data_IF_619732160191
#
_entry.id   IF_619732160191
#
_cell.length_a   1.000
_cell.length_b   1.000
_cell.length_c   1.000
_cell.angle_alpha   90.00
_cell.angle_beta   90.00
_cell.angle_gamma   90.00
#
_symmetry.space_group_name_H-M   'P 1'
#
loop_
_entity.id
_entity.type
_entity.pdbx_description
1 polymer ?
#
# COMPACT_ATOMS: atom_id res chain seq x y z
N UNK A 1 -11.50 18.78 0.26
CA UNK A 1 -11.32 17.68 -1.23
C UNK A 1 -10.01 17.90 -1.60
N UNK A 2 -9.58 16.96 -1.90
CA UNK A 2 -8.11 16.93 -2.43
C UNK A 2 -7.79 15.83 -3.94
N UNK A 3 -6.92 15.97 -4.74
CA UNK A 3 -6.56 15.25 -5.84
C UNK A 3 -5.11 14.63 -5.68
N UNK A 4 -5.16 13.40 -5.88
CA UNK A 4 -3.84 12.46 -6.10
C UNK A 4 -3.47 12.47 -8.02
N UNK A 5 -2.19 13.33 -8.13
CA UNK A 5 -2.10 13.20 -9.91
C UNK A 5 -1.90 11.35 -10.28
N UNK A 6 -2.25 10.70 -11.67
CA UNK A 6 -1.71 9.93 -12.15
C UNK A 6 -0.13 10.16 -11.93
N UNK A 7 0.08 8.47 -11.53
CA UNK A 7 1.77 8.83 -11.41
C UNK A 7 2.57 9.10 -10.46
N UNK A 8 1.70 10.02 -9.42
CA UNK A 8 2.37 11.22 -8.87
C UNK A 8 2.41 9.93 -7.25
N UNK A 9 3.54 10.54 -6.10
CA UNK A 9 3.68 10.00 -4.95
C UNK A 9 3.23 11.18 -4.24
N UNK A 10 2.49 10.88 -2.83
CA UNK A 10 1.85 11.61 -2.07
C UNK A 10 1.87 10.97 -1.02
N UNK A 11 2.39 11.80 0.29
CA UNK A 11 2.87 11.70 1.43
C UNK A 11 1.13 12.20 2.39
N UNK A 12 0.75 11.81 3.29
CA UNK A 12 -0.38 12.10 3.84
C UNK A 12 0.26 11.96 5.51
N UNK A 13 0.75 13.01 6.24
CA UNK A 13 1.40 12.86 7.22
C UNK A 13 0.59 13.59 8.27
N UNK A 14 1.20 13.95 9.82
CA UNK A 14 0.33 14.08 10.67
C UNK A 14 0.64 12.52 12.15
N UNK A 15 -0.13 13.41 13.04
CA UNK A 15 0.25 12.78 14.78
C UNK A 15 -0.49 11.60 14.35
N UNK A 16 -0.41 10.84 15.33
CA UNK A 16 -0.92 9.80 15.61
C UNK A 16 -2.83 10.30 15.85
N UNK A 17 -3.87 9.04 15.68
CA UNK A 17 -5.44 9.68 15.70
C UNK A 17 -5.96 11.12 15.32
N UNK A 18 -5.24 11.69 14.13
CA UNK A 18 -5.98 12.49 13.34
C UNK A 18 -6.93 11.70 12.10
N UNK A 19 -6.63 10.41 12.10
CA UNK A 19 -7.46 9.82 10.99
C UNK A 19 -7.20 9.33 9.71
N UNK A 20 -5.40 9.53 9.94
CA UNK A 20 -4.93 8.84 8.33
C UNK A 20 -5.20 7.62 8.17
N UNK A 21 -5.12 6.73 8.68
CA UNK A 21 -5.82 5.21 8.74
C UNK A 21 -7.15 4.88 8.00
N UNK A 22 -8.00 5.94 8.48
CA UNK A 22 -9.72 6.24 8.43
C UNK A 22 -9.60 6.80 6.85
N UNK A 23 -8.84 7.60 6.61
CA UNK A 23 -8.88 8.18 5.24
C UNK A 23 -8.53 7.31 4.70
N UNK A 24 -7.81 6.65 4.39
CA UNK A 24 -7.17 4.99 3.59
C UNK A 24 -8.37 4.32 3.63
N UNK A 25 -8.86 3.26 4.97
CA UNK A 25 -9.75 2.73 5.11
C UNK A 25 -11.23 3.16 4.57
N UNK A 26 -11.49 4.51 4.65
CA UNK A 26 -12.67 4.85 3.67
C UNK A 26 -12.45 5.15 2.37
N UNK A 27 -11.59 5.22 1.34
CA UNK A 27 -11.03 4.72 0.53
C UNK A 27 -11.14 3.83 0.03
N UNK A 28 -10.81 3.02 0.50
CA UNK A 28 -10.54 1.16 -0.16
C UNK A 28 -12.35 0.50 0.09
N UNK A 29 -12.80 1.52 1.36
CA UNK A 29 -14.21 0.70 1.30
C UNK A 29 -14.55 0.21 2.72
N UNK A 30 -13.73 0.31 3.67
CA UNK A 30 -13.83 -0.67 5.09
C UNK A 30 -14.16 -0.02 6.20
N UNK A 31 -14.27 0.95 6.01
CA UNK A 31 -15.12 2.16 7.05
C UNK A 31 -16.47 2.73 6.17
N UNK A 32 -17.29 3.10 7.08
CA UNK A 32 -18.87 4.05 6.79
C UNK A 32 -18.45 5.40 6.40
N UNK A 33 -18.48 5.27 4.59
CA UNK A 33 -18.33 6.94 4.49
C UNK A 33 -19.44 8.06 4.99
N UNK A 34 -19.65 9.28 5.55
CA UNK A 34 -20.35 9.63 6.32
C UNK A 34 -20.96 11.25 4.75
N UNK A 35 -20.09 11.49 3.90
CA UNK A 35 -20.24 12.49 2.87
C UNK A 35 -19.01 12.27 2.60
N UNK A 36 -19.36 13.39 1.08
CA UNK A 36 -18.55 13.26 0.24
C UNK A 36 -18.40 12.03 -1.49
N UNK A 37 -17.26 12.61 -2.06
CA UNK A 37 -17.77 11.75 -3.34
C UNK A 37 -16.09 11.09 -3.44
N UNK A 38 -15.64 9.43 -3.98
CA UNK A 38 -14.13 9.05 -4.53
C UNK A 38 -14.99 8.69 -5.56
N UNK A 39 -13.63 8.78 -6.64
CA UNK A 39 -13.15 8.90 -8.24
C UNK A 39 -12.10 8.69 -8.28
N UNK A 40 -11.70 7.57 -9.06
CA UNK A 40 -10.58 6.62 -9.19
C UNK A 40 -10.55 6.72 -10.76
N UNK A 41 -9.16 7.09 -11.25
CA UNK A 41 -9.11 7.17 -13.05
C UNK A 41 -10.60 7.87 -13.49
N UNK A 42 -11.33 9.01 -13.42
CA UNK A 42 -13.01 9.32 -13.72
C UNK A 42 -13.38 8.61 -13.54
N UNK A 43 -13.45 7.46 -13.04
CA UNK A 43 -14.65 6.55 -12.21
C UNK A 43 -15.11 7.06 -10.98
N UNK A 44 -16.37 7.45 -10.69
CA UNK A 44 -16.88 7.00 -9.33
C UNK A 44 -16.85 5.89 -8.92
N UNK A 45 -16.17 5.83 -7.66
CA UNK A 45 -16.45 4.78 -6.89
C UNK A 45 -16.77 4.72 -5.28
N UNK A 46 -17.39 5.48 -5.26
CA UNK A 46 -17.94 6.02 -3.79
C UNK A 46 -19.21 5.02 -3.35
N UNK A 47 -19.90 4.30 -4.03
CA UNK A 47 -20.86 3.12 -3.58
C UNK A 47 -19.99 1.84 -3.65
N UNK A 48 -19.16 1.83 -4.58
CA UNK A 48 -18.52 0.38 -5.09
C UNK A 48 -17.98 -0.17 -3.64
N UNK A 49 -18.48 -1.43 -3.42
CA UNK A 49 -17.81 -2.76 -2.30
C UNK A 49 -16.71 -2.48 -2.46
N UNK A 50 -15.22 -3.17 -1.33
CA UNK A 50 -14.16 -2.85 -1.09
C UNK A 50 -13.78 -4.00 -2.48
N UNK A 51 -13.96 -5.17 -2.41
CA UNK A 51 -13.76 -6.15 -3.49
C UNK A 51 -13.76 -5.77 -5.27
N UNK A 52 -14.89 -4.61 -5.47
CA UNK A 52 -15.23 -3.56 -7.14
C UNK A 52 -14.29 -2.76 -7.10
N UNK A 53 -13.68 -2.04 -5.74
CA UNK A 53 -12.83 -1.22 -5.72
C UNK A 53 -11.13 -1.66 -5.98
N UNK A 54 -11.03 -2.87 -5.30
CA UNK A 54 -9.80 -3.76 -5.70
C UNK A 54 -9.90 -4.05 -6.96
N UNK A 55 -10.79 -4.48 -7.92
CA UNK A 55 -10.76 -4.77 -9.27
C UNK A 55 -10.86 -3.67 -9.95
N UNK A 56 -11.22 -2.87 -9.57
CA UNK A 56 -11.01 -1.23 -10.45
C UNK A 56 -9.53 -0.50 -10.14
N UNK A 57 -8.84 -1.04 -9.51
CA UNK A 57 -7.32 -1.00 -9.22
C UNK A 57 -6.95 -0.22 -8.37
N UNK A 58 -7.26 -0.46 -7.09
CA UNK A 58 -6.78 0.11 -5.80
C UNK A 58 -6.85 -1.00 -5.03
N UNK A 59 -5.18 -0.54 -4.54
CA UNK A 59 -4.30 -1.53 -3.93
C UNK A 59 -4.31 -1.00 -2.21
N UNK A 60 -4.10 -1.76 -1.20
CA UNK A 60 -4.19 -1.42 0.08
C UNK A 60 -3.02 -2.34 0.55
N UNK A 61 -2.50 -1.63 1.41
CA UNK A 61 -1.41 -2.43 2.02
C UNK A 61 -1.51 -1.47 3.63
N UNK A 62 -2.50 -2.55 4.54
CA UNK A 62 -3.05 -2.06 6.03
C UNK A 62 -1.62 -2.07 6.91
N UNK A 63 -1.55 -1.25 8.09
CA UNK A 63 -0.52 -1.32 9.12
C UNK A 63 -0.22 -2.27 9.65
N UNK A 64 -1.25 -3.19 9.79
CA UNK A 64 -1.30 -4.68 10.51
C UNK A 64 -1.03 -5.57 9.51
N UNK A 65 -0.30 -5.23 8.20
CA UNK A 65 0.12 -6.06 7.24
C UNK A 65 -0.95 -7.20 6.62
N UNK A 66 -1.31 -7.84 7.06
CA UNK A 66 -2.93 -8.84 7.16
C UNK A 66 -1.90 -9.83 6.75
N UNK A 67 -1.13 -10.61 6.54
CA UNK A 67 -0.60 -11.77 5.75
C UNK A 67 -1.48 -12.79 6.43
N UNK A 68 -1.59 -13.69 5.60
CA UNK A 68 -2.69 -15.39 5.81
C UNK A 68 -1.47 -16.21 6.63
N UNK A 69 -1.46 -16.12 7.64
CA UNK A 69 -0.43 -16.80 8.80
C UNK A 69 -0.46 -17.85 8.80
N UNK A 70 -1.54 -18.87 8.48
CA UNK A 70 -1.49 -19.88 7.99
C UNK A 70 -1.01 -20.60 6.85
N UNK A 71 -0.93 -19.80 5.69
CA UNK A 71 -0.55 -20.32 4.38
C UNK A 71 0.98 -19.70 4.29
N UNK A 72 1.50 -20.63 3.40
CA UNK A 72 3.17 -20.07 2.82
C UNK A 72 2.96 -18.86 2.18
N UNK A 73 4.44 -18.32 2.13
CA UNK A 73 4.37 -17.00 1.50
C UNK A 73 4.32 -17.19 0.01
N UNK A 74 4.36 -17.94 -0.65
CA UNK A 74 4.10 -18.21 -1.90
C UNK A 74 2.06 -18.62 -2.03
N UNK A 75 1.75 -19.24 -1.18
CA UNK A 75 0.28 -18.94 -1.05
C UNK A 75 -0.16 -17.91 -0.89
N UNK A 76 -0.03 -16.97 -0.15
CA UNK A 76 -0.19 -15.56 0.13
C UNK A 76 -0.09 -14.45 -0.88
N UNK A 77 1.03 -14.29 -1.60
CA UNK A 77 1.57 -14.00 -3.22
C UNK A 77 0.66 -14.59 -4.24
N UNK A 78 0.22 -16.32 -4.32
CA UNK A 78 -0.95 -16.26 -5.35
C UNK A 78 -2.34 -15.79 -5.00
N UNK A 79 -2.91 -15.44 -3.94
CA UNK A 79 -3.82 -14.69 -3.81
C UNK A 79 -3.80 -13.53 -4.17
N UNK A 80 -2.91 -12.97 -4.40
CA UNK A 80 -2.48 -11.10 -4.93
C UNK A 80 -2.61 -11.47 -6.27
N UNK A 81 -3.02 -12.49 -7.14
CA UNK A 81 -2.63 -12.56 -8.84
C UNK A 81 -3.91 -11.73 -9.33
N UNK A 82 -4.95 -12.29 -8.79
CA UNK A 82 -6.21 -11.43 -9.45
C UNK A 82 -6.40 -12.37 -10.40
N UNK A 83 -6.36 -13.55 -10.81
CA UNK A 83 -6.57 -14.46 -12.06
C UNK A 83 -5.39 -14.40 -12.61
N UNK A 84 -4.19 -13.39 -12.94
CA UNK A 84 -2.99 -13.68 -13.32
C UNK A 84 -2.53 -15.00 -13.31
N UNK A 85 -1.41 -15.40 -14.39
CA UNK A 85 -1.10 -16.64 -14.31
C UNK A 85 0.28 -16.47 -13.04
N UNK A 86 0.26 -17.94 -12.95
CA UNK A 86 1.78 -18.04 -12.19
C UNK A 86 3.46 -17.54 -11.72
N UNK A 87 3.44 -17.39 -13.19
CA UNK A 87 4.94 -16.92 -13.60
C UNK A 87 4.63 -15.22 -13.26
N UNK A 88 3.35 -14.67 -12.76
CA UNK A 88 3.96 -13.13 -12.36
C UNK A 88 4.53 -13.45 -10.95
N UNK A 89 4.45 -14.48 -10.16
CA UNK A 89 5.26 -14.41 -8.65
C UNK A 89 6.83 -14.15 -9.18
N UNK A 90 7.00 -14.08 -9.91
CA UNK A 90 8.40 -13.93 -10.13
C UNK A 90 8.72 -12.05 -10.09
N UNK A 91 7.67 -11.82 -10.21
CA UNK A 91 7.88 -9.88 -10.05
C UNK A 91 7.70 -9.76 -9.09
N UNK A 92 6.92 -10.31 -7.86
CA UNK A 92 7.73 -10.11 -6.58
C UNK A 92 8.79 -10.46 -5.83
N UNK A 93 8.83 -11.81 -6.44
CA UNK A 93 10.61 -12.42 -6.06
C UNK A 93 11.98 -11.39 -6.64
N UNK A 94 11.38 -10.73 -8.16
CA UNK A 94 12.43 -9.63 -8.12
C UNK A 94 12.40 -8.33 -7.23
N UNK A 95 11.57 -8.01 -6.97
CA UNK A 95 11.34 -6.75 -5.53
C UNK A 95 11.88 -7.19 -4.78
N UNK A 96 11.53 -8.32 -4.33
CA UNK A 96 11.40 -8.79 -2.66
C UNK A 96 12.36 -10.08 -2.93
N UNK A 97 13.84 -10.83 -3.02
CA UNK A 97 14.70 -11.83 -3.06
C UNK A 97 14.21 -12.56 -2.05
N UNK A 98 13.93 -12.44 -0.11
CA UNK A 98 13.74 -13.06 0.66
C UNK A 98 12.29 -13.74 0.64
N UNK A 99 11.93 -13.16 -0.15
CA UNK A 99 10.34 -13.47 -0.20
C UNK A 99 10.67 -15.18 -1.16
N UNK A 100 11.65 -15.62 -2.45
CA UNK A 100 11.52 -16.24 -2.51
C UNK A 100 12.49 -17.69 -2.11
N UNK A 101 13.66 -16.96 -1.19
CA UNK A 101 14.08 -17.82 -0.07
C UNK A 101 13.07 -18.73 0.62
N UNK A 102 12.19 -17.97 1.42
CA UNK A 102 11.32 -18.07 1.97
C UNK A 102 9.80 -18.76 1.55
N UNK A 103 9.79 -19.02 0.49
CA UNK A 103 8.29 -18.86 -0.29
C UNK A 103 7.59 -20.44 0.55
N UNK A 104 8.55 -21.01 1.16
CA UNK A 104 7.83 -22.53 1.25
C UNK A 104 7.23 -22.46 3.06
N UNK A 105 7.66 -21.44 3.66
CA UNK A 105 7.91 -21.09 5.00
C UNK A 105 6.24 -20.39 5.22
N UNK A 106 5.70 -20.65 5.87
CA UNK A 106 4.76 -20.21 6.69
C UNK A 106 4.95 -18.70 7.23
N UNK A 107 3.97 -17.92 6.48
CA UNK A 107 3.72 -16.65 6.72
C UNK A 107 3.64 -16.08 8.25
N UNK A 108 3.37 -17.01 8.96
CA UNK A 108 3.57 -16.84 10.74
C UNK A 108 4.97 -17.12 10.92
N UNK A 109 5.89 -17.44 10.42
CA UNK A 109 6.92 -17.49 10.69
C UNK A 109 8.40 -16.75 10.44
N UNK A 110 7.52 -15.40 9.29
CA UNK A 110 8.33 -14.45 9.00
C UNK A 110 8.73 -13.34 10.35
N UNK A 111 9.55 -12.85 9.92
CA UNK A 111 10.12 -11.65 10.17
C UNK A 111 9.05 -10.65 10.49
N UNK A 112 8.69 -9.52 11.06
CA UNK A 112 7.65 -8.46 11.10
C UNK A 112 7.82 -7.95 9.72
N UNK A 113 9.55 -7.81 9.31
CA UNK A 113 9.84 -6.85 7.77
C UNK A 113 9.70 -7.83 6.58
N UNK A 114 9.73 -9.03 6.98
CA UNK A 114 9.51 -10.15 5.86
C UNK A 114 7.62 -10.01 5.65
N UNK A 115 6.93 -9.65 6.93
CA UNK A 115 5.75 -9.76 6.48
C UNK A 115 5.16 -8.76 6.11
N UNK A 116 6.05 -7.39 6.01
CA UNK A 116 5.64 -6.36 4.99
C UNK A 116 6.10 -6.22 4.02
N UNK A 117 7.25 -6.70 3.58
CA UNK A 117 7.20 -7.09 2.05
C UNK A 117 6.20 -8.35 1.66
N UNK A 118 6.28 -8.85 2.22
CA UNK A 118 4.67 -10.51 1.85
C UNK A 118 3.56 -9.74 1.12
N UNK A 119 3.33 -8.57 2.45
CA UNK A 119 1.95 -7.44 2.01
C UNK A 119 2.12 -6.98 1.14
N UNK A 120 3.04 -6.40 1.12
CA UNK A 120 3.59 -5.42 -0.30
C UNK A 120 3.22 -6.18 -1.20
N UNK A 121 4.14 -6.56 -1.57
CA UNK A 121 4.22 -7.83 -2.63
C UNK A 121 3.05 -8.08 -3.03
N UNK A 122 2.07 -9.18 -2.19
CA UNK A 122 0.65 -9.23 -2.60
C UNK A 122 -0.10 -8.44 -3.55
N UNK A 123 -0.44 -7.10 -2.36
CA UNK A 123 -0.82 -5.61 -3.16
C UNK A 123 -0.41 -5.75 -4.43
N UNK A 124 1.07 -5.60 -4.77
CA UNK A 124 1.42 -5.35 -6.56
C UNK A 124 0.87 -5.83 -7.28
N UNK A 125 0.79 -7.80 -7.02
CA UNK A 125 0.60 -8.35 -8.06
C UNK A 125 -0.90 -8.25 -8.33
N UNK A 126 -1.77 -7.82 -7.73
CA UNK A 126 -2.70 -7.55 -8.38
C UNK A 126 -2.82 -6.07 -9.46
N UNK A 127 -1.58 -5.70 -9.61
CA UNK A 127 -1.34 -4.31 -10.68
C UNK A 127 -2.83 -3.17 -10.29
N UNK A 128 -2.42 -2.82 -9.21
CA UNK A 128 -3.42 -1.32 -8.84
C UNK A 128 -2.32 -0.54 -9.51
N UNK A 129 -3.76 0.46 -10.39
CA UNK A 129 -3.39 1.85 -10.66
C UNK A 129 -2.92 2.69 -9.51
N UNK A 130 -3.63 2.67 -8.01
CA UNK A 130 -3.35 3.54 -6.88
C UNK A 130 -3.23 2.73 -5.72
N UNK A 131 -1.60 2.47 -5.61
CA UNK A 131 -1.50 1.74 -4.10
C UNK A 131 -1.60 2.71 -3.05
N UNK A 132 -2.13 2.17 -1.40
CA UNK A 132 -2.62 2.84 -0.55
C UNK A 132 -1.78 1.86 0.22
N UNK A 133 -0.51 2.46 0.87
CA UNK A 133 0.36 2.53 2.20
C UNK A 133 0.06 3.33 3.11
N UNK A 134 -0.31 2.47 4.39
CA UNK A 134 -0.82 2.91 6.10
C UNK A 134 0.66 2.51 6.64
N UNK A 135 1.45 3.45 6.80
CA UNK A 135 2.40 3.06 7.90
C UNK A 135 3.26 1.79 7.61
N UNK A 136 4.10 2.08 6.75
CA UNK A 136 4.44 0.50 6.26
C UNK A 136 5.73 0.11 6.75
N UNK A 137 6.27 1.72 7.50
CA UNK A 137 7.60 1.72 8.26
C UNK A 137 7.71 1.21 9.35
N UNK A 138 6.64 1.09 9.79
CA UNK A 138 6.51 1.03 11.60
C UNK A 138 7.17 -0.24 12.00
N UNK A 139 7.82 -0.07 12.65
CA UNK A 139 8.48 -1.18 13.83
C UNK A 139 9.58 -2.24 12.45
N UNK A 140 9.76 -1.45 11.78
CA UNK A 140 11.09 -2.30 11.06
C UNK A 140 12.55 -1.59 11.16
N UNK A 141 13.20 -2.66 11.48
CA UNK A 141 15.14 -2.09 10.90
C UNK A 141 15.03 -0.97 10.06
N UNK A 142 16.22 -0.08 10.29
CA UNK A 142 16.05 0.80 9.27
C UNK A 142 16.81 0.10 7.72
N UNK A 143 17.50 -1.07 8.10
CA UNK A 143 17.95 -1.60 6.24
C UNK A 143 16.91 -2.07 5.92
N UNK A 144 15.46 -2.79 6.45
CA UNK A 144 14.72 -3.42 5.41
C UNK A 144 13.23 -1.98 5.61
N UNK A 145 13.06 -1.04 6.08
CA UNK A 145 12.75 0.18 5.56
C UNK A 145 13.49 0.71 4.13
N UNK A 146 14.99 0.75 4.54
CA UNK A 146 15.32 1.22 3.00
C UNK A 146 15.42 0.58 1.69
N UNK A 147 15.15 -1.37 2.29
CA UNK A 147 15.00 -1.99 1.33
C UNK A 147 13.52 -1.97 0.58
N UNK A 148 12.70 -1.84 1.58
CA UNK A 148 11.21 -1.51 1.09
C UNK A 148 10.75 -0.45 -0.19
N UNK A 149 11.26 1.19 0.51
CA UNK A 149 11.33 2.33 0.08
C UNK A 149 12.36 2.17 -1.50
N UNK A 150 13.16 1.56 -1.60
CA UNK A 150 13.69 1.34 -3.27
C UNK A 150 13.17 0.66 -4.02
N UNK A 151 12.38 -0.55 -3.22
CA UNK A 151 11.22 -1.66 -4.09
C UNK A 151 10.36 -0.84 -4.68
N UNK A 152 9.82 0.37 -3.84
CA UNK A 152 8.63 1.23 -3.56
C UNK A 152 8.89 2.12 -5.46
N UNK A 153 10.14 2.44 -4.92
CA UNK A 153 10.43 3.61 -5.83
C UNK A 153 10.86 2.68 -7.48
N UNK A 154 11.55 2.04 -7.55
CA UNK A 154 11.38 1.38 -8.64
C UNK A 154 10.07 0.65 -9.37
N UNK A 155 9.30 0.55 -8.54
CA UNK A 155 7.68 0.27 -8.93
C UNK A 155 7.54 1.33 -9.39
N UNK A 156 7.30 2.27 -8.62
CA UNK A 156 6.63 3.62 -9.07
C UNK A 156 7.21 4.22 -10.23
N UNK A 157 8.41 4.54 -10.58
CA UNK A 157 8.99 4.50 -11.88
C UNK A 157 8.73 3.60 -13.09
N UNK A 158 8.54 1.90 -13.10
CA UNK A 158 8.79 1.09 -13.77
C UNK A 158 7.36 1.03 -14.00
N UNK A 159 5.92 1.21 -13.43
CA UNK A 159 4.57 0.54 -13.10
C UNK A 159 3.95 1.81 -14.08
N UNK A 160 4.33 2.77 -13.86
CA UNK A 160 3.28 4.13 -13.76
C UNK A 160 2.61 4.66 -12.36
N UNK A 161 3.05 3.60 -11.09
CA UNK A 161 1.79 3.07 -10.43
C UNK A 161 1.43 4.55 -9.64
N UNK A 162 0.63 5.01 -8.86
CA UNK A 162 0.36 6.29 -8.35
C UNK A 162 0.69 5.79 -7.15
N UNK A 163 1.16 6.17 -6.19
CA UNK A 163 1.49 6.17 -4.52
C UNK A 163 0.62 6.97 -3.27
N UNK A 164 -0.14 6.51 -2.58
CA UNK A 164 -0.46 7.13 -1.13
C UNK A 164 0.31 6.50 -0.12
N UNK A 165 1.25 6.89 0.31
CA UNK A 165 2.12 7.04 1.76
C UNK A 165 1.21 7.74 3.09
N UNK A 166 0.95 7.08 3.52
CA UNK A 166 0.86 7.62 5.23
C UNK A 166 1.48 7.17 5.85
N UNK A 167 2.43 8.24 6.58
CA UNK A 167 3.69 7.76 7.24
C UNK A 167 3.68 8.95 8.53
N UNK A 168 4.76 8.76 9.60
CA UNK A 168 5.24 9.35 10.79
C UNK A 168 6.48 9.37 10.91
N UNK A 169 7.05 8.86 10.18
CA UNK A 169 8.58 8.91 10.13
C UNK A 169 8.94 9.91 8.52
N UNK A 170 8.94 11.59 9.31
CA UNK A 170 8.51 12.37 7.92
C UNK A 170 9.91 12.82 6.96
N UNK A 171 10.94 12.40 7.62
CA UNK A 171 12.13 12.03 6.78
C UNK A 171 12.05 11.37 5.71
N UNK A 172 11.67 9.99 6.00
CA UNK A 172 11.95 8.57 4.59
C UNK A 172 10.79 9.55 4.16
N UNK A 173 9.77 10.00 4.22
CA UNK A 173 8.54 9.75 3.61
C UNK A 173 8.55 11.22 2.70
N UNK A 174 9.40 12.51 2.89
CA UNK A 174 9.30 13.38 2.43
C UNK A 174 10.42 13.18 1.31
N UNK A 175 11.88 12.37 1.70
CA UNK A 175 12.62 11.64 0.26
C UNK A 175 11.79 10.97 -0.55
N UNK A 176 10.84 10.38 -0.23
CA UNK A 176 10.13 9.47 -1.68
C UNK A 176 9.35 10.10 -1.78
N UNK A 177 7.95 11.17 -1.66
CA UNK A 177 7.14 11.43 -2.13
C UNK A 177 7.22 13.15 -2.45
N UNK A 178 6.54 13.44 -3.35
CA UNK A 178 6.26 14.45 -4.58
C UNK A 178 5.73 15.51 -3.89
N UNK A 179 4.46 15.07 -2.81
CA UNK A 179 3.47 15.85 -2.63
C UNK A 179 2.85 15.21 -1.59
N UNK A 180 2.76 16.49 -0.18
CA UNK A 180 2.41 16.32 0.99
C UNK A 180 1.22 17.08 1.58
N UNK A 181 0.35 16.34 1.88
CA UNK A 181 -1.07 16.60 2.65
C UNK A 181 -0.98 16.23 4.11
N UNK A 182 -0.71 17.43 5.43
CA UNK A 182 -1.12 17.35 6.36
C UNK A 182 -2.47 16.90 6.92
N UNK A 183 -2.68 16.23 7.72
CA UNK A 183 -3.94 15.58 8.14
C UNK A 183 -4.27 16.07 9.51
N UNK A 184 -4.43 16.90 9.99
CA UNK A 184 -4.67 17.58 11.31
C UNK A 184 -6.72 17.53 11.91
N UNK A 185 -6.66 17.03 12.61
CA UNK A 185 -8.43 16.55 13.39
C UNK A 185 -9.17 16.12 12.05
N UNK A 186 -9.08 15.22 11.62
CA UNK A 186 -9.52 14.68 10.19
C UNK A 186 -9.75 15.62 9.14
N UNK A 187 -9.25 16.76 9.12
CA UNK A 187 -8.86 17.73 8.01
C UNK A 187 -7.70 18.09 7.35
N UNK A 188 -7.48 18.11 6.24
CA UNK A 188 -6.64 18.56 5.46
C UNK A 188 -5.83 19.83 5.98
N UNK A 189 -5.17 20.19 6.70
CA UNK A 189 -4.37 21.78 7.08
C UNK A 189 -3.48 22.01 6.11
N UNK A 190 -2.95 21.41 5.39
CA UNK A 190 -1.70 21.77 4.65
C UNK A 190 -1.74 20.86 3.28
N UNK A 191 -1.46 21.52 1.88
CA UNK A 191 -1.22 20.26 0.83
C UNK A 191 -0.49 21.61 0.34
N UNK A 192 1.35 20.27 -0.37
CA UNK A 192 2.14 21.47 -1.77
C UNK A 192 3.03 19.90 -1.63
#
# INVERSE_FOLDING_TARGET
TFTVPARGRVGVLGPNGVGKTTLLATLVGLTRRHAGRIWLGGNEITLMPTSRRARAGLGYVPQTRDVFRSLTVEENLRVGLKGRPVSALDEAYALFPRLYERRRHFASQLSGGEQQMLATARAILGQPSVLLLDEPLEGLAPVICDELMRSLDALSAKAGMTLVLVEQQIERALDFVETVMILDRGRIAWSG
#
